data_IF_659114209546
#
_entry.id   IF_659114209546
#
_cell.length_a   1.000
_cell.length_b   1.000
_cell.length_c   1.000
_cell.angle_alpha   90.00
_cell.angle_beta   90.00
_cell.angle_gamma   90.00
#
_symmetry.space_group_name_H-M   'P 1'
#
loop_
_entity.id
_entity.type
_entity.pdbx_description
1 polymer ?
#
# COMPACT_ATOMS: atom_id res chain seq x y z
N UNK A 1 -23.41 14.45 23.42
CA UNK A 1 -24.34 14.88 21.98
C UNK A 1 -22.70 15.97 21.16
N UNK A 2 -22.61 17.05 21.86
CA UNK A 2 -21.80 18.08 21.00
C UNK A 2 -20.67 17.58 21.05
N UNK A 3 -19.87 17.27 21.72
CA UNK A 3 -18.52 16.38 21.41
C UNK A 3 -18.36 16.02 20.55
N UNK A 4 -19.11 14.21 20.36
CA UNK A 4 -19.22 13.81 19.73
C UNK A 4 -19.99 14.24 17.86
N UNK A 5 -19.91 15.46 17.61
CA UNK A 5 -20.44 15.83 16.73
C UNK A 5 -19.04 16.66 16.34
N UNK A 6 -18.12 17.30 16.95
CA UNK A 6 -17.32 17.80 16.83
C UNK A 6 -15.92 16.78 16.20
N UNK A 7 -16.28 15.57 16.29
CA UNK A 7 -15.42 14.89 15.74
C UNK A 7 -16.14 14.36 14.42
N UNK A 8 -17.23 14.10 14.02
CA UNK A 8 -17.65 13.52 12.87
C UNK A 8 -17.51 14.54 11.68
N UNK A 9 -16.65 15.61 12.15
CA UNK A 9 -16.67 16.36 10.54
C UNK A 9 -14.99 16.01 10.21
N UNK A 10 -14.47 15.10 10.65
CA UNK A 10 -13.28 15.17 9.94
C UNK A 10 -12.53 13.65 10.64
N UNK A 11 -12.53 13.39 9.42
CA UNK A 11 -11.77 11.36 10.33
C UNK A 11 -10.53 11.63 10.56
N UNK A 12 -10.68 10.70 12.12
CA UNK A 12 -9.90 10.61 12.95
C UNK A 12 -8.82 9.73 12.48
N UNK A 13 -8.76 9.65 11.29
CA UNK A 13 -7.33 8.51 10.32
C UNK A 13 -6.01 9.41 10.08
N UNK A 14 -6.45 10.67 9.64
CA UNK A 14 -5.05 11.88 9.22
C UNK A 14 -4.60 12.44 10.28
N UNK A 15 -3.12 11.98 10.47
CA UNK A 15 -2.46 12.62 11.47
C UNK A 15 -2.46 14.07 11.44
N UNK A 16 -2.61 14.87 10.78
CA UNK A 16 -3.46 15.89 10.45
C UNK A 16 -4.13 16.59 11.07
N UNK A 17 -4.99 15.80 11.60
CA UNK A 17 -6.46 15.86 11.75
C UNK A 17 -5.96 15.86 13.38
N UNK A 18 -5.53 14.94 13.64
CA UNK A 18 -5.26 14.24 14.95
C UNK A 18 -4.54 15.61 15.82
N UNK A 19 -3.61 16.00 15.31
CA UNK A 19 -2.82 17.69 15.72
C UNK A 19 -4.21 18.29 16.16
N UNK A 20 -5.25 18.84 15.24
CA UNK A 20 -6.26 20.11 15.42
C UNK A 20 -7.15 19.42 16.48
N UNK A 21 -7.67 17.93 16.37
CA UNK A 21 -8.51 17.56 17.21
C UNK A 21 -7.63 17.53 18.51
N UNK A 22 -6.30 17.39 19.20
CA UNK A 22 -5.80 17.42 20.07
C UNK A 22 -5.61 18.70 20.56
N UNK A 23 -5.90 19.86 19.81
CA UNK A 23 -5.60 21.14 20.14
C UNK A 23 -7.38 22.03 21.04
N UNK A 24 -8.19 21.17 20.26
CA UNK A 24 -10.07 21.73 20.88
C UNK A 24 -10.09 20.88 22.04
N UNK A 25 -9.35 19.66 21.96
CA UNK A 25 -9.77 18.50 23.40
C UNK A 25 -8.69 18.57 25.15
N UNK A 26 -7.79 19.50 24.90
CA UNK A 26 -7.23 20.22 25.96
C UNK A 26 -7.71 21.09 26.90
N UNK A 27 -8.40 22.17 25.93
CA UNK A 27 -8.93 22.77 26.66
C UNK A 27 -10.22 22.28 27.53
N UNK A 28 -10.89 21.47 26.74
CA UNK A 28 -12.01 20.70 27.03
C UNK A 28 -12.14 20.12 28.25
N UNK A 29 -10.89 19.38 28.86
CA UNK A 29 -10.41 18.83 29.80
C UNK A 29 -10.90 19.59 31.31
N UNK A 30 -10.77 21.06 31.01
CA UNK A 30 -10.51 21.51 32.03
C UNK A 30 -12.26 22.40 32.46
N UNK A 31 -13.26 21.67 32.15
CA UNK A 31 -14.50 21.86 31.99
C UNK A 31 -15.05 21.27 33.39
N UNK A 32 -15.42 20.25 33.26
CA UNK A 32 -15.73 19.69 34.79
C UNK A 32 -15.26 17.99 34.15
N UNK A 33 -15.55 17.56 35.33
CA UNK A 33 -15.05 15.95 35.35
C UNK A 33 -15.52 15.35 34.10
N UNK A 34 -17.08 15.01 33.84
CA UNK A 34 -17.41 14.51 32.71
C UNK A 34 -16.70 14.62 31.63
N UNK A 35 -16.77 16.37 31.11
CA UNK A 35 -15.61 16.66 30.19
C UNK A 35 -14.25 16.07 29.77
N UNK A 36 -14.06 16.15 31.03
CA UNK A 36 -12.31 15.56 30.99
C UNK A 36 -12.42 14.11 30.90
N UNK A 37 -13.10 13.16 31.80
CA UNK A 37 -13.07 11.69 31.17
C UNK A 37 -13.44 11.77 29.89
N UNK A 38 -14.12 12.00 28.79
CA UNK A 38 -14.51 11.88 27.26
C UNK A 38 -13.55 12.17 27.03
N UNK A 39 -13.24 13.95 27.04
CA UNK A 39 -12.20 14.14 25.78
C UNK A 39 -10.46 14.07 26.36
N UNK A 40 -10.25 12.86 27.70
CA UNK A 40 -9.29 11.96 27.84
C UNK A 40 -9.31 10.52 27.27
N UNK A 41 -9.96 10.25 26.88
CA UNK A 41 -10.97 9.24 26.19
C UNK A 41 -10.61 9.36 24.38
N UNK A 42 -11.16 10.20 24.08
CA UNK A 42 -10.32 10.60 22.42
C UNK A 42 -9.56 11.16 22.36
N UNK A 43 -8.68 11.69 23.39
CA UNK A 43 -7.21 12.55 23.26
C UNK A 43 -6.60 11.48 23.15
N UNK A 44 -6.48 10.18 23.95
CA UNK A 44 -5.53 9.15 23.81
C UNK A 44 -6.01 7.99 22.72
N UNK A 45 -7.07 7.92 22.13
CA UNK A 45 -7.48 6.93 21.34
C UNK A 45 -6.61 6.32 20.34
N UNK A 46 -5.60 7.50 19.86
CA UNK A 46 -4.84 7.22 19.18
C UNK A 46 -3.38 7.80 19.49
N UNK A 47 -2.46 6.78 20.00
CA UNK A 47 -1.02 7.01 19.94
C UNK A 47 -0.12 7.15 19.18
N UNK A 48 0.69 8.39 19.35
CA UNK A 48 2.10 8.04 18.09
C UNK A 48 2.98 8.15 19.07
N UNK A 49 3.66 6.86 18.59
CA UNK A 49 5.33 7.15 18.28
C UNK A 49 6.20 7.30 17.32
N UNK A 50 6.73 8.70 17.45
CA UNK A 50 7.25 9.09 16.87
C UNK A 50 8.52 9.47 17.08
N UNK A 51 9.78 9.31 16.41
CA UNK A 51 11.18 9.44 16.37
C UNK A 51 10.80 11.45 16.55
N UNK A 52 11.00 12.06 17.61
CA UNK A 52 11.14 13.50 18.02
C UNK A 52 12.94 13.80 18.12
N UNK A 53 13.67 14.11 16.70
CA UNK A 53 15.28 14.24 16.96
C UNK A 53 15.73 15.05 18.25
N UNK A 54 16.87 14.85 18.24
CA UNK A 54 17.43 15.41 19.76
C UNK A 54 17.49 16.88 19.22
N UNK A 55 17.31 17.76 20.58
CA UNK A 55 17.26 19.05 19.80
C UNK A 55 18.84 19.28 21.35
N UNK A 56 20.32 19.34 20.83
CA UNK A 56 21.17 19.79 21.44
C UNK A 56 22.04 18.49 22.35
N UNK A 57 21.85 17.34 21.34
CA UNK A 57 22.63 16.38 21.62
C UNK A 57 21.88 15.28 23.04
N UNK A 58 21.04 15.49 23.55
CA UNK A 58 19.79 14.80 24.28
C UNK A 58 19.15 14.28 23.98
N UNK A 59 19.14 12.41 24.55
CA UNK A 59 17.97 11.45 23.93
C UNK A 59 16.69 11.64 23.87
N UNK A 60 15.86 12.84 23.65
CA UNK A 60 14.73 12.87 24.09
C UNK A 60 13.47 12.79 23.46
N UNK A 61 14.11 12.01 22.06
CA UNK A 61 13.34 11.21 21.32
C UNK A 61 11.87 10.64 21.69
N UNK A 62 12.07 9.99 22.47
CA UNK A 62 10.50 9.28 22.73
C UNK A 62 10.04 9.68 24.37
N UNK A 63 10.45 11.03 25.12
CA UNK A 63 10.18 11.29 26.10
C UNK A 63 8.94 11.49 26.24
N UNK A 64 8.13 12.03 25.33
CA UNK A 64 6.78 12.58 25.54
C UNK A 64 5.53 10.86 24.87
N UNK A 65 6.23 10.22 24.64
CA UNK A 65 6.04 8.55 24.23
C UNK A 65 5.85 8.25 25.72
N UNK A 66 6.67 8.06 26.26
CA UNK A 66 7.11 7.37 27.99
C UNK A 66 6.10 8.04 28.65
N UNK A 67 6.36 9.17 28.70
CA UNK A 67 5.51 10.12 29.79
C UNK A 67 4.11 9.86 29.43
N UNK A 68 3.84 9.96 28.59
CA UNK A 68 2.10 9.16 27.84
C UNK A 68 1.85 8.08 28.15
N UNK A 69 2.77 7.16 28.02
CA UNK A 69 2.59 5.25 28.74
C UNK A 69 2.19 5.55 29.97
N UNK A 70 3.30 6.30 30.88
CA UNK A 70 2.97 6.04 32.63
C UNK A 70 1.50 6.75 32.83
N UNK A 71 0.84 6.99 32.13
CA UNK A 71 -0.73 7.83 32.69
C UNK A 71 -1.39 6.49 32.32
N UNK A 72 -1.99 5.70 33.12
CA UNK A 72 -2.50 4.94 33.12
C UNK A 72 -4.46 5.46 32.01
N UNK A 73 -4.26 6.45 32.16
CA UNK A 73 -5.78 6.66 31.71
C UNK A 73 -5.62 6.67 30.45
N UNK A 74 -4.48 7.17 30.10
CA UNK A 74 -4.02 6.78 28.59
C UNK A 74 -3.80 5.51 28.16
N UNK A 75 -3.13 4.65 28.46
CA UNK A 75 -3.29 3.48 28.15
C UNK A 75 -4.49 2.55 28.34
N UNK A 76 -5.24 2.98 28.84
CA UNK A 76 -6.63 2.55 28.75
C UNK A 76 -7.40 2.74 27.92
N UNK A 77 -7.18 4.62 27.32
CA UNK A 77 -8.04 4.74 26.39
C UNK A 77 -7.58 4.63 24.58
N UNK A 78 -6.40 3.81 24.92
CA UNK A 78 -5.27 3.39 23.50
C UNK A 78 -6.06 2.47 22.70
N UNK A 79 -6.45 2.15 21.27
CA UNK A 79 -7.26 1.89 20.68
C UNK A 79 -6.63 1.25 19.50
N UNK A 80 -5.48 2.42 18.72
CA UNK A 80 -4.49 2.76 18.11
C UNK A 80 -3.15 3.56 18.00
N UNK A 81 -2.29 2.70 17.61
CA UNK A 81 -0.87 3.04 17.72
C UNK A 81 -0.24 3.03 16.38
N UNK A 82 0.22 4.23 16.11
CA UNK A 82 1.02 4.37 14.96
C UNK A 82 2.36 5.08 15.78
N UNK A 83 3.26 4.20 14.51
CA UNK A 83 4.59 4.10 14.70
C UNK A 83 5.20 4.96 13.17
N UNK A 84 6.11 5.62 13.57
CA UNK A 84 6.49 6.39 12.47
C UNK A 84 7.92 5.85 12.98
N UNK A 85 8.66 4.88 11.78
CA UNK A 85 10.20 4.66 11.60
C UNK A 85 11.06 5.81 11.80
N UNK A 86 10.52 6.64 10.90
CA UNK A 86 11.49 7.89 10.52
C UNK A 86 10.71 9.05 10.28
N UNK A 87 10.90 10.08 11.10
CA UNK A 87 10.69 11.39 11.30
C UNK A 87 11.60 12.43 10.69
N UNK A 88 10.45 12.95 9.00
CA UNK A 88 10.76 14.07 8.34
C UNK A 88 11.72 15.09 9.32
N UNK A 89 11.40 15.68 10.58
CA UNK A 89 12.44 16.27 11.17
C UNK A 89 13.43 15.70 11.33
N UNK A 90 14.31 14.52 11.87
CA UNK A 90 15.27 13.72 12.25
C UNK A 90 16.11 13.50 10.87
N UNK A 91 15.88 14.03 9.73
CA UNK A 91 16.77 14.51 8.51
C UNK A 91 18.04 15.45 8.94
N UNK A 92 17.48 16.27 9.75
CA UNK A 92 18.20 17.49 10.21
C UNK A 92 19.23 17.52 11.89
N UNK A 93 19.27 16.54 12.28
CA UNK A 93 19.89 15.84 13.22
C UNK A 93 20.63 14.80 13.38
N UNK A 94 21.85 14.76 14.18
CA UNK A 94 22.72 14.07 13.81
C UNK A 94 22.60 12.62 14.13
N UNK A 95 21.45 12.00 15.01
CA UNK A 95 20.95 10.75 15.16
C UNK A 95 20.99 9.59 13.87
N UNK A 96 20.33 10.25 13.11
CA UNK A 96 20.20 9.78 11.61
C UNK A 96 21.50 8.56 11.28
N UNK A 97 23.09 8.64 11.68
CA UNK A 97 23.96 7.75 11.56
C UNK A 97 23.98 6.64 12.33
N UNK A 98 23.40 6.98 13.54
CA UNK A 98 23.17 5.37 14.93
C UNK A 98 21.64 4.37 13.94
N UNK A 99 20.89 5.60 13.37
CA UNK A 99 19.76 4.83 13.11
C UNK A 99 19.98 3.83 11.46
N UNK A 100 21.05 4.54 10.51
CA UNK A 100 21.57 3.80 9.56
C UNK A 100 22.31 2.53 10.07
N UNK A 101 23.03 2.70 11.18
CA UNK A 101 23.89 1.76 11.70
C UNK A 101 22.97 0.37 12.49
N UNK A 102 21.82 0.71 12.78
CA UNK A 102 20.88 0.06 13.66
C UNK A 102 20.84 0.08 14.65
N UNK A 103 21.72 0.74 15.85
CA UNK A 103 21.91 1.42 16.92
C UNK A 103 20.75 2.01 17.22
N UNK A 104 19.19 1.55 17.34
CA UNK A 104 18.32 1.70 17.86
C UNK A 104 17.37 1.52 19.39
N UNK A 105 17.96 1.36 20.33
CA UNK A 105 17.44 1.03 21.20
C UNK A 105 16.59 1.33 22.50
N UNK A 106 17.22 2.75 22.17
CA UNK A 106 15.83 3.66 22.72
C UNK A 106 14.44 3.19 21.83
N UNK A 107 14.94 3.43 20.43
CA UNK A 107 13.33 3.11 19.52
C UNK A 107 12.83 1.73 20.09
N UNK A 108 13.19 1.01 19.92
CA UNK A 108 13.54 -0.54 20.19
C UNK A 108 12.53 -0.64 21.70
N UNK A 109 12.96 -0.42 22.40
CA UNK A 109 12.59 0.27 23.47
C UNK A 109 10.81 0.56 23.94
N UNK A 110 10.74 1.77 23.63
CA UNK A 110 9.72 2.46 22.85
C UNK A 110 8.67 1.78 22.14
N UNK A 111 9.21 0.66 21.12
CA UNK A 111 8.13 -0.21 20.68
C UNK A 111 7.39 -0.99 21.59
N UNK A 112 8.21 -2.08 22.77
CA UNK A 112 8.43 -2.91 23.49
C UNK A 112 7.16 -2.80 24.26
N UNK A 113 7.13 -1.05 24.73
CA UNK A 113 6.34 -0.45 25.66
C UNK A 113 4.89 -0.37 25.23
N UNK A 114 4.27 -0.91 23.82
CA UNK A 114 3.02 -1.00 23.33
C UNK A 114 2.30 -2.40 23.74
N UNK A 115 2.84 -3.73 24.94
CA UNK A 115 2.68 -4.15 25.42
C UNK A 115 2.30 -4.18 26.81
N UNK A 116 1.88 -2.71 27.13
CA UNK A 116 1.23 -2.13 28.28
C UNK A 116 -0.12 -1.40 27.89
N UNK A 117 0.27 -1.73 26.48
CA UNK A 117 -1.89 -0.69 25.98
C UNK A 117 -3.07 -2.33 25.93
N UNK A 118 -3.52 -2.38 27.05
CA UNK A 118 -4.64 -3.49 26.74
C UNK A 118 -5.87 -3.58 25.87
N UNK A 119 -6.04 -2.29 25.72
CA UNK A 119 -6.97 -2.06 24.71
C UNK A 119 -7.11 -1.76 23.13
N UNK A 120 -5.49 -1.44 22.51
CA UNK A 120 -5.12 -1.27 21.60
C UNK A 120 -5.86 -2.54 20.19
N UNK A 121 -6.18 -2.24 19.37
CA UNK A 121 -7.24 -3.00 18.29
C UNK A 121 -6.28 -3.16 16.84
N UNK A 122 -5.56 -2.10 16.55
CA UNK A 122 -4.67 -1.21 15.37
C UNK A 122 -3.44 -0.96 15.77
N UNK A 123 -2.88 -1.36 14.31
CA UNK A 123 -1.23 -0.39 14.58
C UNK A 123 -1.27 0.11 13.10
N UNK A 124 -0.11 1.08 12.83
CA UNK A 124 -0.18 1.32 11.81
C UNK A 124 1.61 1.56 11.76
N UNK A 125 2.32 1.51 10.98
CA UNK A 125 3.62 1.58 10.69
C UNK A 125 3.67 2.19 9.61
N UNK A 126 4.61 3.54 9.42
CA UNK A 126 4.99 4.26 8.63
C UNK A 126 6.28 4.60 8.45
N UNK A 127 6.98 3.75 7.17
CA UNK A 127 8.12 3.84 6.77
C UNK A 127 8.82 4.97 6.11
N UNK A 128 9.57 5.47 6.04
CA UNK A 128 9.88 6.68 5.25
C UNK A 128 9.74 6.21 3.49
N UNK A 129 9.40 6.99 2.57
CA UNK A 129 8.72 6.92 1.12
C UNK A 129 9.75 6.62 0.67
N UNK A 130 11.46 7.14 0.91
CA UNK A 130 12.22 6.92 -0.01
C UNK A 130 13.28 5.41 1.20
N UNK A 131 13.50 4.56 0.63
CA UNK A 131 13.84 3.27 1.04
C UNK A 131 15.37 2.99 -0.07
N UNK A 132 16.27 1.96 0.55
CA UNK A 132 17.63 1.28 -0.35
C UNK A 132 17.32 -0.31 -0.39
N UNK A 133 17.87 -0.77 -1.45
CA UNK A 133 17.61 -2.29 -1.83
C UNK A 133 19.17 -2.77 -1.29
N UNK A 134 19.73 -4.02 -1.69
CA UNK A 134 20.25 -4.44 -1.40
C UNK A 134 21.82 -4.34 -2.63
N UNK A 135 21.55 -3.96 -3.44
CA UNK A 135 22.65 -3.87 -4.46
C UNK A 135 22.69 -2.40 -4.91
N UNK A 136 22.16 -1.40 -4.09
CA UNK A 136 22.51 -0.02 -4.15
C UNK A 136 23.53 0.11 -4.20
N UNK A 137 25.06 -0.02 -4.95
CA UNK A 137 25.97 0.86 -5.17
C UNK A 137 26.07 2.25 -5.39
N UNK A 138 24.80 2.71 -5.29
CA UNK A 138 24.75 3.92 -5.45
C UNK A 138 25.16 4.92 -4.10
N UNK A 139 26.67 5.51 -4.16
CA UNK A 139 26.77 6.38 -3.03
C UNK A 139 25.82 7.77 -3.55
N UNK A 140 24.71 7.23 -2.86
CA UNK A 140 23.79 7.82 -2.58
C UNK A 140 23.97 9.27 -1.64
N UNK A 141 24.30 10.74 -1.76
CA UNK A 141 25.06 11.36 -0.79
C UNK A 141 23.37 11.85 0.04
N UNK A 142 22.40 11.51 -0.52
CA UNK A 142 20.97 12.06 0.43
C UNK A 142 20.93 10.81 1.60
N UNK A 143 21.04 11.52 2.66
CA UNK A 143 21.12 10.85 3.76
C UNK A 143 19.85 10.44 4.63
N UNK A 144 19.08 10.47 3.84
CA UNK A 144 16.92 10.48 4.12
C UNK A 144 16.48 8.71 3.68
N UNK A 145 17.59 7.77 3.15
CA UNK A 145 17.09 6.99 2.51
C UNK A 145 17.50 5.84 3.71
N UNK A 146 16.31 5.32 4.25
CA UNK A 146 16.22 4.36 4.95
C UNK A 146 16.81 2.79 4.42
N UNK A 147 17.67 1.90 4.70
CA UNK A 147 18.38 0.93 4.72
C UNK A 147 17.11 -0.51 4.75
N UNK A 148 17.35 -1.10 4.26
CA UNK A 148 15.87 -2.43 4.26
C UNK A 148 16.42 -3.20 5.66
N UNK A 149 17.35 -2.95 6.05
CA UNK A 149 18.05 -4.05 7.46
C UNK A 149 17.12 -2.87 8.54
N UNK A 150 17.02 -2.20 8.28
CA UNK A 150 16.49 -0.93 9.26
C UNK A 150 15.04 -1.32 9.16
N UNK A 151 14.09 -1.64 8.05
CA UNK A 151 13.16 -1.51 8.24
C UNK A 151 12.49 -2.73 8.99
N UNK A 152 13.67 -4.06 8.49
CA UNK A 152 13.28 -5.39 8.76
C UNK A 152 13.23 -5.17 10.41
N UNK A 153 14.14 -5.01 10.95
CA UNK A 153 14.87 -4.54 12.40
C UNK A 153 13.43 -3.92 13.31
N UNK A 154 12.70 -2.97 12.25
CA UNK A 154 11.83 -2.60 13.12
C UNK A 154 10.44 -3.45 12.71
N UNK A 155 9.92 -3.77 11.88
CA UNK A 155 8.75 -4.56 11.55
C UNK A 155 9.35 -6.03 12.62
N UNK A 156 10.39 -6.71 12.90
CA UNK A 156 10.38 -7.64 13.91
C UNK A 156 9.88 -7.10 15.18
N UNK A 157 10.46 -5.74 15.79
CA UNK A 157 10.52 -5.32 17.04
C UNK A 157 8.75 -5.08 17.00
N UNK A 158 8.12 -4.70 16.21
CA UNK A 158 6.84 -3.99 16.36
C UNK A 158 5.86 -5.71 16.61
N UNK A 159 6.46 -6.79 15.77
CA UNK A 159 5.76 -8.21 16.03
C UNK A 159 6.06 -8.54 17.18
N UNK A 160 7.42 -8.86 17.58
CA UNK A 160 7.27 -8.99 19.06
C UNK A 160 6.76 -8.58 20.20
N UNK A 161 6.41 -6.92 19.85
CA UNK A 161 5.59 -6.35 20.57
C UNK A 161 4.20 -6.86 20.92
N UNK A 162 3.65 -7.03 19.76
CA UNK A 162 2.50 -7.98 19.42
C UNK A 162 2.18 -9.01 20.37
N UNK A 163 3.20 -9.95 19.67
CA UNK A 163 3.55 -11.60 20.25
C UNK A 163 3.34 -11.52 22.33
N UNK A 164 4.23 -10.68 22.33
CA UNK A 164 4.66 -10.59 24.21
C UNK A 164 3.24 -9.73 24.97
N UNK A 165 2.55 -9.16 24.12
CA UNK A 165 1.66 -8.51 24.30
C UNK A 165 0.58 -9.42 25.17
N UNK A 166 0.21 -10.60 23.85
CA UNK A 166 -0.71 -11.59 23.53
C UNK A 166 -0.21 -12.48 24.41
N UNK A 167 0.87 -12.38 24.79
CA UNK A 167 0.94 -14.01 26.21
C UNK A 167 1.06 -13.42 27.43
N UNK A 168 1.16 -11.83 28.05
CA UNK A 168 0.81 -12.10 28.91
C UNK A 168 -0.17 -12.13 29.81
N UNK A 169 0.50 -12.97 31.19
CA UNK A 169 -0.34 -13.64 32.42
C UNK A 169 -1.25 -12.78 32.67
N UNK A 170 -2.08 -12.92 33.08
CA UNK A 170 -3.13 -11.92 34.18
C UNK A 170 -3.78 -11.01 33.46
N UNK A 171 -3.51 -10.22 32.39
CA UNK A 171 -4.05 -9.32 31.71
C UNK A 171 -4.90 -8.90 30.98
N UNK A 172 -6.16 -9.11 30.67
CA UNK A 172 -7.29 -9.30 29.62
C UNK A 172 -7.21 -8.11 28.69
N UNK A 173 -6.40 -8.51 27.46
CA UNK A 173 -6.06 -7.95 26.54
C UNK A 173 -6.72 -8.16 25.29
N UNK A 174 -7.47 -6.99 24.40
CA UNK A 174 -7.96 -7.07 23.28
C UNK A 174 -7.09 -7.55 22.22
N UNK A 175 -7.27 -8.19 21.36
CA UNK A 175 -6.59 -8.62 19.77
C UNK A 175 -6.29 -7.74 19.46
N UNK A 176 -5.11 -7.83 18.81
CA UNK A 176 -4.79 -6.77 17.33
C UNK A 176 -5.38 -7.33 16.20
N UNK A 177 -6.16 -6.48 15.30
CA UNK A 177 -7.07 -7.40 14.38
C UNK A 177 -6.58 -6.30 13.20
N UNK A 178 -6.40 -4.94 12.84
CA UNK A 178 -6.09 -4.31 11.86
C UNK A 178 -4.39 -3.77 12.21
N UNK A 179 -3.43 -4.17 10.95
CA UNK A 179 -2.13 -3.81 10.78
C UNK A 179 -2.12 -2.87 9.01
N UNK A 180 -1.73 -1.76 9.74
CA UNK A 180 -1.53 -0.76 8.47
C UNK A 180 0.48 -0.65 8.30
N UNK A 181 0.33 -0.68 7.11
CA UNK A 181 2.26 -0.43 6.57
C UNK A 181 1.97 0.10 5.74
N UNK A 182 2.70 1.14 5.95
CA UNK A 182 2.96 2.26 4.84
C UNK A 182 4.12 2.17 4.73
N UNK A 183 4.98 2.21 3.06
CA UNK A 183 5.92 2.54 2.63
C UNK A 183 6.76 0.82 2.97
N UNK A 184 5.72 -0.21 3.08
CA UNK A 184 6.59 -1.37 2.81
C UNK A 184 7.31 -1.60 1.85
N UNK A 185 8.39 -1.90 1.97
CA UNK A 185 9.67 -2.19 0.98
C UNK A 185 9.08 -3.28 0.27
N UNK A 186 9.79 -3.06 -0.96
CA UNK A 186 9.18 -4.42 -2.25
C UNK A 186 10.33 -5.56 -1.94
N UNK A 187 10.39 -5.77 -0.63
CA UNK A 187 11.95 -6.85 -0.56
C UNK A 187 11.16 -8.37 0.14
N UNK A 188 11.61 -9.36 -0.54
CA UNK A 188 11.32 -10.10 -0.12
C UNK A 188 12.25 -11.04 1.73
N UNK A 189 11.69 -10.66 2.03
CA UNK A 189 11.70 -11.05 3.80
C UNK A 189 11.93 -12.98 4.10
N UNK A 190 11.89 -13.57 3.24
CA UNK A 190 11.88 -15.20 4.07
C UNK A 190 11.67 -15.58 4.85
N UNK A 191 12.86 -15.41 5.54
CA UNK A 191 13.56 -16.00 6.82
C UNK A 191 11.98 -15.26 7.79
N UNK A 192 11.75 -14.08 7.83
CA UNK A 192 10.86 -13.07 8.60
C UNK A 192 9.33 -13.85 8.79
N UNK A 193 9.26 -13.92 7.19
CA UNK A 193 7.92 -14.23 6.46
C UNK A 193 7.39 -15.65 7.11
N UNK A 194 8.38 -16.52 6.88
CA UNK A 194 8.72 -17.75 7.68
C UNK A 194 8.96 -18.73 9.09
N UNK A 195 9.04 -17.34 10.03
CA UNK A 195 9.13 -17.24 11.18
C UNK A 195 8.09 -17.59 12.01
N UNK A 196 7.98 -18.31 13.17
CA UNK A 196 7.16 -18.19 14.00
C UNK A 196 6.29 -17.16 14.50
N UNK A 197 7.33 -16.19 14.94
CA UNK A 197 6.84 -14.87 15.57
C UNK A 197 5.93 -13.99 14.21
N UNK A 198 6.30 -14.15 12.88
CA UNK A 198 5.37 -13.99 11.32
C UNK A 198 4.23 -14.62 11.58
N UNK A 199 3.42 -15.47 11.64
CA UNK A 199 2.84 -16.37 11.52
C UNK A 199 1.44 -16.26 12.97
N UNK A 200 2.44 -15.77 13.99
CA UNK A 200 1.73 -15.90 14.95
C UNK A 200 0.91 -14.53 15.06
N UNK A 201 1.46 -13.48 14.80
CA UNK A 201 0.93 -12.36 14.25
C UNK A 201 -0.17 -12.59 13.38
N UNK A 202 -0.04 -12.54 12.29
CA UNK A 202 -0.79 -12.74 10.47
C UNK A 202 -1.83 -13.36 10.65
N UNK A 203 -1.70 -14.29 11.54
CA UNK A 203 -3.65 -15.27 12.10
C UNK A 203 -4.43 -14.65 12.64
N UNK A 204 -3.48 -13.50 13.46
CA UNK A 204 -5.31 -12.54 14.35
C UNK A 204 -5.22 -11.33 13.23
N UNK A 205 -4.67 -10.96 12.78
CA UNK A 205 -4.90 -9.67 11.13
C UNK A 205 -6.33 -10.22 10.36
N UNK A 206 -7.42 -9.46 11.23
CA UNK A 206 -8.53 -9.69 9.68
C UNK A 206 -8.73 -8.29 8.87
N UNK A 207 -8.12 -7.24 9.39
CA UNK A 207 -7.47 -5.81 8.12
C UNK A 207 -6.19 -6.06 7.85
N UNK A 208 -5.72 -5.73 6.91
CA UNK A 208 -4.42 -5.89 6.19
C UNK A 208 -4.43 -4.86 5.34
N UNK A 209 -3.80 -3.47 4.90
CA UNK A 209 -3.54 -2.75 3.97
C UNK A 209 -2.06 -2.17 4.35
N UNK A 210 -1.63 -2.55 2.96
CA UNK A 210 0.21 -2.52 2.64
C UNK A 210 0.02 -1.41 1.48
N UNK A 211 0.89 -0.17 1.92
CA UNK A 211 1.04 0.65 0.81
C UNK A 211 2.75 0.40 0.13
N UNK A 212 3.18 -0.41 -0.57
CA UNK A 212 4.52 -0.20 -1.49
C UNK A 212 5.38 0.40 -1.99
N UNK A 213 6.51 0.32 -1.70
CA UNK A 213 7.45 1.47 -2.18
C UNK A 213 8.21 0.45 -2.83
N UNK A 214 9.11 0.79 -3.81
CA UNK A 214 10.34 0.42 -4.38
C UNK A 214 11.25 1.42 -4.07
N UNK A 215 12.84 0.71 -4.28
CA UNK A 215 14.22 1.19 -4.05
C UNK A 215 14.03 2.63 -4.96
N UNK A 216 14.43 3.57 -3.94
CA UNK A 216 14.96 5.27 -4.38
C UNK A 216 15.91 5.09 -5.33
N UNK A 217 15.88 5.23 -6.77
CA UNK A 217 16.56 5.20 -8.00
C UNK A 217 17.04 6.89 -8.32
N UNK A 218 18.13 7.56 -8.17
CA UNK A 218 18.23 8.39 -8.88
C UNK A 218 18.67 8.30 -10.58
N UNK A 219 19.03 7.71 -11.21
CA UNK A 219 19.11 7.44 -12.06
C UNK A 219 18.04 7.41 -13.43
N UNK A 220 16.76 7.13 -12.52
CA UNK A 220 15.51 6.78 -12.99
C UNK A 220 14.97 5.25 -13.44
N UNK A 221 13.66 4.63 -13.89
CA UNK A 221 13.02 3.40 -13.86
C UNK A 221 13.99 2.67 -14.64
N UNK A 222 14.86 3.19 -15.56
CA UNK A 222 15.93 2.41 -16.34
C UNK A 222 16.51 1.32 -15.66
N UNK A 223 17.06 1.42 -14.49
CA UNK A 223 17.57 0.45 -13.95
C UNK A 223 16.96 -0.34 -12.87
N UNK A 224 15.61 0.24 -12.30
CA UNK A 224 14.81 -0.99 -11.37
C UNK A 224 14.45 -2.21 -12.10
N UNK A 225 14.18 -2.01 -13.29
CA UNK A 225 13.71 -3.27 -13.85
C UNK A 225 14.99 -4.53 -13.48
N UNK A 226 15.90 -4.69 -13.17
CA UNK A 226 17.31 -5.30 -13.30
C UNK A 226 16.90 -5.07 -12.06
N UNK A 227 16.11 -5.03 -10.39
CA UNK A 227 16.69 -5.43 -9.15
C UNK A 227 15.61 -6.42 -9.11
N UNK A 228 16.48 -7.49 -8.16
CA UNK A 228 16.43 -8.77 -8.08
C UNK A 228 14.76 -8.40 -6.89
N UNK A 229 14.90 -7.50 -5.91
CA UNK A 229 14.07 -7.20 -5.50
C UNK A 229 12.31 -7.30 -6.39
N UNK A 230 12.61 -6.18 -7.83
CA UNK A 230 11.40 -6.18 -8.69
C UNK A 230 10.86 -7.42 -8.96
N UNK A 231 12.05 -8.70 -9.58
CA UNK A 231 11.98 -9.64 -10.08
C UNK A 231 10.69 -10.84 -8.97
N UNK A 232 11.29 -10.81 -7.49
CA UNK A 232 11.08 -11.72 -6.40
C UNK A 232 9.39 -11.39 -6.06
N UNK A 233 9.51 -10.33 -5.75
CA UNK A 233 8.99 -9.34 -4.65
C UNK A 233 7.52 -9.98 -4.19
N UNK A 234 6.72 -9.59 -6.05
CA UNK A 234 5.39 -9.94 -6.24
C UNK A 234 4.98 -11.62 -6.30
N UNK A 235 5.65 -12.38 -6.43
CA UNK A 235 6.09 -14.10 -6.26
C UNK A 235 5.63 -13.96 -4.95
N UNK A 236 6.59 -13.36 -4.03
CA UNK A 236 6.62 -13.37 -2.42
C UNK A 236 5.74 -13.05 -1.78
N UNK A 237 4.98 -12.01 -2.11
CA UNK A 237 3.80 -11.72 -1.76
C UNK A 237 3.00 -12.49 -1.97
N UNK A 238 2.50 -13.06 -2.87
CA UNK A 238 1.37 -13.99 -3.55
C UNK A 238 1.83 -15.52 -2.72
N UNK A 239 2.79 -16.27 -2.86
CA UNK A 239 3.03 -17.21 -2.32
C UNK A 239 3.56 -17.66 -0.92
N UNK A 240 4.15 -16.81 -0.50
CA UNK A 240 4.34 -16.61 1.21
C UNK A 240 3.67 -15.83 2.08
N UNK A 241 3.80 -14.59 1.71
CA UNK A 241 3.36 -13.28 2.53
C UNK A 241 1.57 -13.23 2.64
N UNK A 242 0.99 -12.98 1.56
CA UNK A 242 -0.80 -13.21 1.67
C UNK A 242 -0.67 -14.58 2.84
N UNK A 243 -0.75 -15.75 1.98
CA UNK A 243 -1.81 -17.13 2.68
C UNK A 243 -1.02 -17.01 4.05
N UNK A 244 -0.32 -16.01 5.10
CA UNK A 244 -0.52 -16.18 6.59
C UNK A 244 -1.22 -15.31 6.87
N UNK A 245 -2.16 -14.92 6.27
CA UNK A 245 -3.37 -13.49 6.69
C UNK A 245 -4.46 -14.37 6.05
N UNK A 246 -4.72 -15.13 4.77
CA UNK A 246 -5.97 -15.53 4.29
C UNK A 246 -6.85 -15.72 4.65
N UNK A 247 -6.99 -17.10 6.17
CA UNK A 247 -7.90 -17.33 6.34
C UNK A 247 -9.29 -16.42 7.01
N UNK A 248 -8.60 -15.99 8.20
CA UNK A 248 -9.50 -14.28 8.65
C UNK A 248 -9.45 -13.60 8.02
N UNK A 249 -9.05 -12.97 6.64
CA UNK A 249 -8.57 -11.69 6.33
C UNK A 249 -10.13 -11.29 5.56
N UNK A 250 -10.55 -10.03 6.39
CA UNK A 250 -11.91 -9.43 5.16
C UNK A 250 -11.92 -7.92 5.09
N UNK A 251 -11.03 -7.60 5.20
CA UNK A 251 -10.15 -6.24 4.40
C UNK A 251 -8.76 -6.71 3.96
N UNK A 252 -8.63 -6.23 2.84
CA UNK A 252 -7.40 -6.31 2.02
C UNK A 252 -7.52 -4.90 1.18
N UNK A 253 -6.01 -3.79 1.62
CA UNK A 253 -5.94 -3.27 0.28
C UNK A 253 -4.06 -3.90 0.08
N UNK A 254 -4.01 -3.35 -1.19
CA UNK A 254 -2.76 -3.34 -1.57
C UNK A 254 -2.67 -2.78 -2.97
N UNK A 255 -1.58 -1.41 -2.43
CA UNK A 255 -1.14 -0.50 -3.34
C UNK A 255 0.40 0.09 -3.59
N UNK A 256 0.60 -0.13 -4.76
CA UNK A 256 2.16 0.06 -4.81
C UNK A 256 2.55 1.75 -4.90
N UNK A 257 3.34 2.22 -5.04
CA UNK A 257 4.02 3.62 -5.57
C UNK A 257 3.76 3.45 -7.18
N UNK A 258 4.64 2.44 -7.71
CA UNK A 258 4.65 1.96 -8.98
C UNK A 258 3.42 1.10 -9.71
N UNK A 259 3.38 0.73 -11.42
CA UNK A 259 2.44 -0.19 -11.57
C UNK A 259 2.78 -1.69 -11.46
N UNK A 260 2.72 -2.70 -10.91
CA UNK A 260 2.63 -3.85 -10.75
C UNK A 260 1.71 -4.90 -11.16
N UNK A 261 2.09 -5.99 -10.72
CA UNK A 261 1.59 -7.31 -11.36
C UNK A 261 1.57 -8.13 -12.25
N UNK A 262 2.10 -7.16 -13.37
CA UNK A 262 3.02 -8.10 -14.56
C UNK A 262 4.35 -8.28 -14.96
N UNK A 263 5.47 -7.10 -14.38
CA UNK A 263 6.81 -6.93 -15.26
C UNK A 263 7.51 -5.98 -14.58
N UNK A 264 8.98 -6.71 -13.85
CA UNK A 264 9.79 -7.60 -14.32
C UNK A 264 8.68 -8.57 -13.22
N UNK A 265 8.27 -8.53 -12.35
CA UNK A 265 7.83 -9.73 -11.34
C UNK A 265 6.05 -10.18 -12.14
N UNK A 266 5.75 -10.34 -11.26
CA UNK A 266 4.24 -11.38 -11.62
C UNK A 266 3.36 -11.63 -10.73
N UNK A 267 2.32 -11.30 -10.90
CA UNK A 267 1.45 -11.67 -9.29
C UNK A 267 0.23 -11.56 -10.50
N UNK A 268 -0.46 -12.65 -10.02
CA UNK A 268 -2.04 -13.32 -10.68
C UNK A 268 -2.77 -13.54 -9.54
N UNK A 269 -2.59 -13.69 -8.85
CA UNK A 269 -2.75 -14.34 -7.02
C UNK A 269 -3.32 -15.59 -7.41
N UNK A 270 -2.38 -16.32 -8.33
CA UNK A 270 -3.37 -18.30 -8.44
C UNK A 270 -2.90 -18.80 -6.62
N UNK A 271 -3.70 -19.05 -6.55
CA UNK A 271 -3.89 -20.10 -5.05
C UNK A 271 -4.35 -19.22 -3.92
N UNK A 272 -4.37 -17.92 -4.19
CA UNK A 272 -4.67 -17.02 -3.18
C UNK A 272 -6.34 -17.14 -2.86
N UNK A 273 -6.82 -17.81 -2.06
CA UNK A 273 -8.64 -17.87 -1.62
C UNK A 273 -8.44 -16.87 -0.15
N UNK A 274 -8.91 -16.04 -0.10
CA UNK A 274 -9.66 -15.40 1.28
C UNK A 274 -11.36 -15.79 1.22
N UNK A 275 -11.72 -16.54 2.23
CA UNK A 275 -13.28 -17.09 2.43
C UNK A 275 -13.66 -15.86 3.05
N UNK A 276 -13.34 -14.81 4.00
CA UNK A 276 -14.05 -13.78 4.46
C UNK A 276 -13.83 -12.47 4.04
N UNK A 277 -12.76 -12.55 2.79
CA UNK A 277 -13.19 -10.92 2.45
C UNK A 277 -14.10 -10.48 1.73
N UNK A 278 -14.72 -8.94 2.11
CA UNK A 278 -15.44 -8.67 2.23
C UNK A 278 -14.93 -7.06 1.36
N UNK A 279 -13.98 -6.45 2.11
CA UNK A 279 -12.97 -5.54 0.98
C UNK A 279 -11.88 -5.83 0.20
N UNK A 280 -11.62 -5.58 -1.03
CA UNK A 280 -10.59 -5.21 -1.63
C UNK A 280 -10.37 -3.73 -2.14
N UNK A 281 -8.92 -3.50 -2.10
CA UNK A 281 -8.60 -2.11 -2.59
C UNK A 281 -7.32 -2.44 -3.09
N UNK A 282 -7.08 -1.91 -4.45
CA UNK A 282 -6.13 -2.46 -5.79
C UNK A 282 -5.74 -1.02 -6.02
N UNK A 283 -4.46 -0.62 -5.91
CA UNK A 283 -4.09 0.73 -6.14
C UNK A 283 -2.44 0.07 -7.06
N UNK A 284 -2.67 0.78 -8.75
CA UNK A 284 -1.31 0.58 -9.63
C UNK A 284 -1.34 -1.10 -9.81
N UNK A 285 -2.66 -1.50 -9.78
CA UNK A 285 -2.69 -2.80 -10.54
C UNK A 285 -2.79 -2.66 -11.83
N UNK A 286 -1.91 -3.34 -12.92
CA UNK A 286 -1.97 -3.52 -14.11
C UNK A 286 -2.33 -5.34 -14.88
N UNK A 287 -3.11 -5.26 -15.57
CA UNK A 287 -4.09 -6.44 -16.07
C UNK A 287 -3.45 -6.52 -17.87
N UNK A 288 -2.51 -7.49 -17.74
CA UNK A 288 -1.79 -8.18 -19.09
C UNK A 288 -2.41 -9.28 -19.70
N UNK A 289 -3.16 -9.94 -19.26
CA UNK A 289 -3.46 -10.83 -20.11
C UNK A 289 -5.32 -11.39 -19.55
N UNK A 290 -5.87 -12.44 -20.24
CA UNK A 290 -7.36 -12.32 -19.77
C UNK A 290 -7.48 -13.15 -18.42
N UNK A 291 -6.34 -13.72 -18.05
CA UNK A 291 -6.94 -14.47 -16.56
C UNK A 291 -6.28 -13.90 -15.15
N UNK A 292 -5.36 -12.41 -15.60
CA UNK A 292 -5.20 -11.99 -14.61
C UNK A 292 -5.79 -11.44 -13.34
N UNK A 293 -7.17 -11.44 -13.73
CA UNK A 293 -8.26 -10.82 -12.66
C UNK A 293 -8.65 -11.24 -12.02
N UNK A 294 -8.60 -13.01 -12.31
CA UNK A 294 -9.73 -14.29 -12.00
C UNK A 294 -9.36 -14.65 -10.28
N UNK A 295 -8.25 -13.84 -10.11
CA UNK A 295 -8.12 -14.31 -8.45
C UNK A 295 -9.17 -12.96 -7.49
N UNK A 296 -9.56 -12.21 -8.56
CA UNK A 296 -10.30 -11.31 -7.82
C UNK A 296 -11.71 -11.79 -8.05
N UNK A 297 -12.00 -12.26 -8.96
CA UNK A 297 -13.69 -12.85 -9.39
C UNK A 297 -13.63 -14.00 -8.55
N UNK A 298 -12.51 -14.77 -8.10
CA UNK A 298 -12.84 -16.10 -6.98
C UNK A 298 -13.27 -15.58 -6.04
N UNK A 299 -13.07 -14.35 -5.25
CA UNK A 299 -13.32 -14.10 -3.89
C UNK A 299 -14.83 -14.04 -4.00
N UNK A 300 -15.59 -14.63 -3.87
CA UNK A 300 -16.94 -14.62 -3.57
C UNK A 300 -18.03 -13.73 -3.05
N UNK A 301 -17.02 -13.63 -1.62
CA UNK A 301 -17.46 -12.73 -0.72
C UNK A 301 -17.95 -11.60 -0.38
N UNK A 302 -17.02 -10.93 -1.85
CA UNK A 302 -16.88 -9.40 -1.78
C UNK A 302 -18.06 -8.58 -1.59
N UNK A 303 -18.37 -7.57 -0.60
CA UNK A 303 -19.42 -6.45 -0.87
C UNK A 303 -18.56 -5.08 -1.51
N UNK A 304 -17.30 -4.56 -1.29
CA UNK A 304 -16.50 -3.95 -1.58
C UNK A 304 -15.31 -4.33 -2.64
N UNK A 305 -15.58 -3.84 -3.57
CA UNK A 305 -14.22 -3.41 -4.87
C UNK A 305 -13.84 -2.36 -4.73
N UNK A 306 -12.68 -1.42 -5.05
CA UNK A 306 -11.71 -0.24 -5.25
C UNK A 306 -10.56 -0.41 -6.09
N UNK A 307 -10.69 0.13 -7.49
CA UNK A 307 -9.36 -0.17 -8.31
C UNK A 307 -9.39 1.50 -8.65
N UNK A 308 -8.20 1.65 -7.77
CA UNK A 308 -7.55 3.16 -8.12
C UNK A 308 -6.05 3.18 -9.04
N UNK A 309 -5.81 4.14 -9.94
CA UNK A 309 -5.18 3.99 -10.97
C UNK A 309 -4.75 2.29 -11.70
N UNK A 310 -5.44 1.39 -11.82
CA UNK A 310 -5.46 0.39 -12.16
C UNK A 310 -6.07 0.34 -13.76
N UNK A 311 -4.98 -0.68 -14.64
CA UNK A 311 -4.64 -0.28 -15.73
C UNK A 311 -5.27 -1.50 -16.52
N UNK A 312 -5.03 -1.77 -17.91
CA UNK A 312 -5.27 -2.62 -18.78
C UNK A 312 -4.27 -2.45 -19.36
N UNK A 313 -3.11 -3.20 -20.13
CA UNK A 313 -1.92 -3.13 -20.88
C UNK A 313 -2.48 -2.64 -22.07
N UNK A 314 -1.93 -1.69 -23.17
CA UNK A 314 -2.42 -2.07 -24.50
C UNK A 314 -1.61 -2.64 -25.74
N UNK A 315 -0.35 -1.99 -25.19
CA UNK A 315 1.11 -2.34 -26.26
C UNK A 315 1.79 -2.57 -25.49
N UNK A 316 3.27 -3.44 -25.56
CA UNK A 316 4.10 -3.73 -24.52
C UNK A 316 5.62 -3.63 -25.62
N UNK A 317 6.63 -3.02 -25.31
CA UNK A 317 7.77 -3.40 -25.76
C UNK A 317 8.21 -3.89 -24.95
N UNK A 318 9.26 -5.30 -25.79
CA UNK A 318 9.97 -6.54 -24.88
C UNK A 318 11.30 -5.96 -25.73
N UNK A 319 12.56 -5.58 -24.29
CA UNK A 319 13.82 -6.43 -25.18
C UNK A 319 14.06 -7.89 -24.82
N UNK A 320 14.66 -8.18 -26.01
CA UNK A 320 14.51 -9.97 -26.00
C UNK A 320 15.87 -10.85 -25.19
N UNK A 321 16.58 -9.79 -25.19
CA UNK A 321 18.07 -9.94 -24.31
C UNK A 321 17.54 -9.39 -22.72
N UNK A 322 17.51 -8.46 -22.35
CA UNK A 322 17.29 -7.93 -21.48
C UNK A 322 16.03 -9.02 -20.57
N UNK A 323 15.09 -9.15 -20.98
CA UNK A 323 14.22 -9.63 -20.28
C UNK A 323 13.95 -11.22 -20.57
N UNK A 324 14.98 -11.84 -20.58
CA UNK A 324 15.48 -13.18 -20.91
C UNK A 324 15.13 -13.96 -19.36
N UNK A 325 15.33 -13.26 -18.26
CA UNK A 325 14.97 -13.41 -16.94
C UNK A 325 13.73 -13.66 -16.42
N UNK A 326 12.72 -12.89 -17.27
CA UNK A 326 11.31 -12.57 -16.88
C UNK A 326 10.25 -13.63 -16.89
N UNK A 327 9.91 -13.92 -16.21
CA UNK A 327 8.67 -15.27 -16.61
C UNK A 327 7.06 -14.19 -17.02
N UNK A 328 7.46 -13.99 -18.60
CA UNK A 328 6.51 -13.15 -19.44
C UNK A 328 5.62 -14.06 -19.63
N UNK A 329 4.39 -14.12 -19.34
CA UNK A 329 2.98 -14.54 -19.43
C UNK A 329 2.55 -14.09 -20.85
N UNK A 330 2.45 -14.10 -21.91
CA UNK A 330 2.43 -14.05 -23.30
C UNK A 330 1.15 -14.59 -24.14
N UNK A 331 0.70 -15.63 -23.61
CA UNK A 331 0.00 -16.46 -24.16
C UNK A 331 -1.49 -15.53 -25.05
N UNK A 332 -1.91 -14.48 -24.75
CA UNK A 332 -3.00 -13.54 -25.14
C UNK A 332 -2.17 -12.55 -25.66
N UNK A 333 -0.66 -12.08 -25.83
CA UNK A 333 -0.48 -11.68 -26.75
C UNK A 333 -0.12 -11.32 -27.96
N UNK A 334 -0.53 -10.51 -29.23
CA UNK A 334 -0.60 -10.55 -30.12
C UNK A 334 0.85 -9.72 -30.87
N UNK A 335 1.87 -10.76 -31.51
CA UNK A 335 3.22 -10.10 -31.72
C UNK A 335 2.74 -8.87 -33.19
N UNK A 336 3.34 -8.26 -33.01
CA UNK A 336 3.16 -7.07 -34.00
C UNK A 336 4.37 -7.34 -34.81
N UNK A 337 3.79 -6.48 -36.07
CA UNK A 337 5.19 -7.10 -37.58
C UNK A 337 6.12 -5.60 -36.93
N UNK A 338 7.59 -6.15 -37.23
CA UNK A 338 8.83 -5.31 -36.89
C UNK A 338 8.51 -3.85 -38.13
N UNK A 339 8.57 -2.65 -36.98
CA UNK A 339 8.35 -1.43 -37.94
C UNK A 339 6.97 -1.02 -37.80
N UNK A 340 6.15 -1.62 -37.06
CA UNK A 340 4.86 -1.46 -36.34
C UNK A 340 5.12 0.19 -35.39
N UNK A 341 3.97 0.88 -36.10
CA UNK A 341 4.14 2.49 -35.14
C UNK A 341 5.92 3.23 -35.04
N UNK A 342 6.35 2.75 -35.97
CA UNK A 342 7.78 3.33 -36.26
C UNK A 342 8.88 2.52 -35.31
N UNK A 343 8.47 1.62 -34.37
CA UNK A 343 9.94 1.23 -33.52
C UNK A 343 10.33 0.11 -34.85
N UNK A 344 11.92 0.47 -34.66
CA UNK A 344 12.59 -0.58 -35.47
C UNK A 344 13.82 -0.61 -34.86
N UNK A 345 13.95 -1.15 -33.47
CA UNK A 345 15.16 -1.64 -33.08
C UNK A 345 15.41 -2.82 -32.50
N UNK A 346 16.57 -3.14 -32.92
CA UNK A 346 16.78 -4.57 -33.64
C UNK A 346 16.35 -5.54 -32.33
N UNK A 347 16.63 -5.37 -31.36
CA UNK A 347 16.62 -6.67 -30.13
C UNK A 347 15.24 -6.72 -29.36
N UNK A 348 13.99 -5.42 -30.26
CA UNK A 348 13.04 -5.03 -29.53
C UNK A 348 12.01 -5.83 -30.01
N UNK A 349 10.59 -6.55 -29.52
CA UNK A 349 9.40 -7.45 -30.06
C UNK A 349 8.26 -6.57 -29.26
N UNK A 350 7.38 -5.99 -30.23
CA UNK A 350 5.91 -5.53 -29.95
C UNK A 350 4.96 -6.08 -29.76
N UNK A 351 4.56 -6.39 -28.69
CA UNK A 351 2.74 -6.81 -28.64
C UNK A 351 1.49 -5.77 -28.05
N UNK A 352 0.87 -6.64 -28.84
CA UNK A 352 -0.51 -5.91 -28.51
C UNK A 352 -1.17 -7.07 -27.63
N UNK A 353 -2.21 -6.16 -26.31
CA UNK A 353 -3.21 -7.13 -26.06
C UNK A 353 -4.31 -6.40 -25.71
N UNK A 354 -5.33 -7.47 -26.30
CA UNK A 354 -7.12 -7.13 -26.95
C UNK A 354 -7.91 -6.88 -25.33
N UNK A 355 -7.31 -7.14 -24.44
CA UNK A 355 -8.13 -6.96 -23.07
C UNK A 355 -9.19 -5.86 -23.29
N UNK A 356 -9.94 -5.63 -22.32
CA UNK A 356 -10.72 -4.40 -22.22
C UNK A 356 -11.16 -4.46 -20.86
N UNK A 357 -11.70 -2.91 -20.72
CA UNK A 357 -12.78 -2.74 -18.58
C UNK A 357 -13.93 -3.26 -19.59
N UNK A 358 -14.71 -3.13 -20.37
CA UNK A 358 -15.97 -3.48 -20.88
C UNK A 358 -15.87 -5.05 -20.17
N UNK A 359 -14.46 -6.04 -21.24
CA UNK A 359 -14.81 -7.02 -20.57
C UNK A 359 -14.83 -7.91 -19.26
N UNK A 360 -14.04 -7.14 -18.48
CA UNK A 360 -13.52 -7.18 -17.15
C UNK A 360 -15.00 -6.63 -15.58
N UNK A 361 -15.24 -5.38 -16.75
CA UNK A 361 -16.30 -4.82 -15.62
C UNK A 361 -17.72 -5.85 -15.94
N UNK A 362 -18.24 -6.10 -17.10
CA UNK A 362 -18.58 -7.78 -17.19
C UNK A 362 -18.43 -8.81 -16.28
N UNK A 363 -17.36 -9.43 -16.43
CA UNK A 363 -16.59 -10.41 -15.47
C UNK A 363 -17.08 -9.90 -13.94
N UNK A 364 -16.91 -9.01 -13.63
CA UNK A 364 -17.02 -8.21 -12.27
C UNK A 364 -18.55 -8.46 -11.79
N UNK A 365 -19.37 -7.87 -12.54
CA UNK A 365 -21.00 -7.53 -12.44
C UNK A 365 -21.42 -9.71 -12.42
N UNK A 366 -20.85 -10.26 -13.44
CA UNK A 366 -21.56 -11.80 -13.47
C UNK A 366 -20.85 -12.67 -12.15
N UNK A 367 -19.67 -12.35 -11.40
CA UNK A 367 -18.90 -13.31 -10.68
C UNK A 367 -18.67 -13.00 -9.21
N UNK A 368 -18.86 -10.93 -9.00
CA UNK A 368 -19.54 -10.97 -7.93
C UNK A 368 -20.55 -10.68 -7.22
N UNK A 369 -21.57 -11.50 -6.70
CA UNK A 369 -22.58 -11.49 -6.66
C UNK A 369 -22.90 -10.76 -5.38
N UNK A 370 -21.85 -10.70 -4.69
CA UNK A 370 -22.49 -10.06 -3.54
C UNK A 370 -21.88 -8.29 -3.43
N UNK A 371 -21.33 -8.16 -4.71
CA UNK A 371 -20.92 -6.80 -4.56
C UNK A 371 -22.04 -5.39 -4.56
N UNK A 372 -21.49 -4.50 -3.81
CA UNK A 372 -22.62 -3.68 -3.52
C UNK A 372 -21.93 -2.02 -3.34
N UNK A 373 -20.33 -2.04 -3.28
CA UNK A 373 -19.70 -1.11 -3.31
C UNK A 373 -18.78 -0.94 -4.57
N UNK A 374 -18.46 -0.27 -5.96
CA UNK A 374 -17.56 -0.52 -6.80
C UNK A 374 -16.95 0.69 -7.04
N UNK A 375 -16.06 1.25 -6.81
CA UNK A 375 -15.12 2.47 -7.25
C UNK A 375 -14.27 1.76 -8.01
N UNK A 376 -14.17 2.78 -9.20
CA UNK A 376 -12.85 2.96 -10.01
C UNK A 376 -12.24 4.50 -10.54
N UNK A 377 -11.27 4.99 -10.20
CA UNK A 377 -10.86 6.05 -10.67
C UNK A 377 -9.50 5.96 -10.74
N UNK A 378 -8.61 7.22 -11.36
CA UNK A 378 -7.42 7.43 -10.91
C UNK A 378 -6.99 9.08 -10.14
N UNK A 379 -6.36 8.37 -9.08
CA UNK A 379 -6.13 10.01 -8.34
C UNK A 379 -4.79 10.37 -8.01
N UNK A 380 -4.52 10.90 -8.92
CA UNK A 380 -3.26 11.74 -9.50
C UNK A 380 -1.93 12.19 -8.44
N UNK A 381 -2.21 12.01 -7.46
CA UNK A 381 -1.43 12.59 -6.06
C UNK A 381 -1.57 11.49 -4.86
N UNK A 382 -0.66 10.68 -4.25
CA UNK A 382 -0.35 10.55 -2.98
C UNK A 382 -0.80 10.11 -1.99
N UNK A 383 -1.20 11.36 -1.44
CA UNK A 383 -1.90 11.64 -0.14
C UNK A 383 -2.94 10.45 0.43
N UNK A 384 -3.79 9.86 -0.98
CA UNK A 384 -5.33 9.15 -0.33
C UNK A 384 -4.81 8.58 -0.68
N UNK A 385 -4.19 7.45 -0.61
CA UNK A 385 -4.00 5.99 -0.67
C UNK A 385 -4.74 5.72 1.11
N UNK A 386 -4.34 6.42 2.08
CA UNK A 386 -4.73 6.45 3.04
C UNK A 386 -6.17 6.33 3.48
N UNK A 387 -7.22 6.77 2.51
CA UNK A 387 -8.84 6.55 2.20
C UNK A 387 -8.99 6.30 1.55
N UNK A 388 -9.33 4.63 1.04
CA UNK A 388 -9.75 3.96 -0.03
C UNK A 388 -11.32 4.70 -0.26
N UNK A 389 -12.03 5.23 1.02
CA UNK A 389 -13.65 5.99 0.78
C UNK A 389 -13.54 6.86 0.19
N UNK A 390 -12.37 7.56 -0.54
CA UNK A 390 -12.16 8.51 -1.64
C UNK A 390 -11.88 8.92 -2.94
N UNK A 391 -11.95 7.22 -2.94
CA UNK A 391 -11.95 7.02 -4.46
C UNK A 391 -13.04 7.51 -5.27
N UNK A 392 -13.69 7.49 -6.28
CA UNK A 392 -14.48 8.23 -6.64
C UNK A 392 -14.86 6.97 -7.83
N UNK A 393 -15.67 7.44 -8.49
CA UNK A 393 -16.29 6.61 -9.82
C UNK A 393 -16.59 7.20 -11.08
N UNK A 394 -15.32 7.44 -11.80
CA UNK A 394 -14.84 7.78 -13.12
C UNK A 394 -14.25 6.92 -13.43
N UNK A 395 -14.55 7.10 -15.06
CA UNK A 395 -13.89 5.93 -16.37
C UNK A 395 -12.88 7.09 -16.93
N UNK A 396 -11.69 7.07 -16.29
CA UNK A 396 -10.66 8.14 -16.24
C UNK A 396 -10.16 7.57 -18.03
N UNK A 397 -9.64 8.79 -18.81
CA UNK A 397 -9.40 8.46 -20.33
C UNK A 397 -7.65 7.57 -20.27
N UNK A 398 -6.96 7.84 -19.59
CA UNK A 398 -5.79 7.17 -18.91
C UNK A 398 -5.62 5.60 -18.49
N UNK A 399 -6.88 4.98 -18.92
CA UNK A 399 -7.04 3.37 -18.39
C UNK A 399 -6.77 2.14 -18.78
N UNK A 400 -6.13 2.94 -19.84
CA UNK A 400 -5.08 1.63 -20.76
C UNK A 400 -3.49 2.43 -21.29
N UNK A 401 -2.35 1.93 -20.55
CA UNK A 401 -0.98 2.03 -20.74
C UNK A 401 -0.30 1.08 -21.67
N UNK A 402 0.77 1.81 -22.13
CA UNK A 402 1.49 1.32 -22.56
C UNK A 402 3.04 0.87 -21.61
N UNK A 403 3.82 -0.37 -22.35
CA UNK A 403 4.72 -1.02 -21.61
C UNK A 403 5.95 -0.84 -22.05
N UNK A 404 7.35 -0.05 -22.10
CA UNK A 404 8.45 -0.49 -22.35
C UNK A 404 9.48 -1.10 -21.26
N UNK A 405 9.90 -2.65 -21.71
CA UNK A 405 10.20 -3.24 -21.15
C UNK A 405 11.86 -2.94 -20.90
N UNK A 406 11.79 -2.31 -21.80
CA UNK A 406 13.46 -1.54 -22.26
C UNK A 406 14.06 -0.03 -21.02
N UNK A 407 13.11 0.51 -20.78
CA UNK A 407 12.91 1.44 -19.63
C UNK A 407 12.29 1.42 -18.20
N UNK A 408 11.65 0.28 -17.76
CA UNK A 408 11.26 -0.19 -16.74
C UNK A 408 10.05 -0.86 -16.19
N UNK A 409 9.73 -1.53 -15.46
CA UNK A 409 8.10 -1.83 -14.82
C UNK A 409 6.75 -0.31 -14.88
N UNK A 410 7.63 0.58 -14.80
CA UNK A 410 6.96 1.97 -14.67
C UNK A 410 6.27 2.06 -16.06
N UNK A 411 5.25 1.98 -16.79
CA UNK A 411 4.70 2.84 -17.92
C UNK A 411 5.84 4.22 -18.35
N UNK A 412 7.10 4.20 -18.81
CA UNK A 412 7.63 5.18 -19.21
C UNK A 412 6.59 6.13 -20.73
N UNK A 413 5.70 6.91 -19.94
CA UNK A 413 4.26 7.10 -20.17
C UNK A 413 4.23 8.80 -20.08
N UNK A 414 4.53 9.52 -21.46
CA UNK A 414 4.06 10.99 -21.06
C UNK A 414 2.76 11.14 -21.43
N UNK A 415 1.92 11.50 -20.59
CA UNK A 415 0.53 11.91 -20.42
C UNK A 415 0.36 13.25 -21.27
N UNK A 416 -0.45 13.20 -22.20
CA UNK A 416 -0.83 14.20 -22.71
C UNK A 416 -1.32 15.02 -21.49
N UNK A 417 -1.29 16.71 -21.21
CA UNK A 417 -2.44 17.24 -20.18
C UNK A 417 -3.47 17.80 -20.57
N UNK A 418 -4.25 17.60 -21.72
CA UNK A 418 -5.43 17.98 -22.04
C UNK A 418 -5.82 17.13 -22.21
N UNK A 419 -5.68 15.69 -22.50
CA UNK A 419 -6.45 14.58 -23.13
C UNK A 419 -6.00 13.73 -22.31
N UNK A 420 -5.29 13.46 -21.31
CA UNK A 420 -4.94 12.63 -20.49
C UNK A 420 -4.58 11.58 -21.89
N UNK A 421 -4.29 11.34 -22.46
CA UNK A 421 -3.82 10.77 -23.43
C UNK A 421 -2.24 10.01 -22.94
N UNK A 422 -2.01 8.59 -23.29
CA UNK A 422 -0.63 8.31 -22.66
C UNK A 422 0.34 7.16 -23.85
N UNK A 423 1.47 8.07 -24.18
CA UNK A 423 1.87 7.85 -25.69
C UNK A 423 3.47 7.24 -25.13
N UNK A 424 4.19 6.87 -25.85
CA UNK A 424 5.88 6.25 -25.61
C UNK A 424 7.00 8.41 -26.07
N UNK A 425 6.65 8.08 -25.44
CA UNK A 425 7.57 9.70 -24.72
C UNK A 425 8.32 10.21 -26.44
N UNK A 426 8.94 9.30 -26.61
CA UNK A 426 10.02 9.39 -28.55
C UNK A 426 8.89 9.22 -29.28
N UNK A 427 7.77 8.54 -29.58
CA UNK A 427 7.17 8.59 -30.77
C UNK A 427 5.83 9.34 -30.59
N UNK A 428 5.75 9.82 -31.90
CA UNK A 428 4.69 10.56 -32.20
C UNK A 428 2.98 9.90 -31.95
N UNK A 429 3.23 8.59 -32.11
CA UNK A 429 1.68 8.11 -32.16
C UNK A 429 1.04 7.79 -31.03
N UNK A 430 0.22 7.80 -30.64
CA UNK A 430 -0.87 7.65 -29.53
C UNK A 430 -1.10 5.57 -29.98
N UNK A 431 -0.48 5.12 -29.08
CA UNK A 431 -1.23 3.38 -28.92
C UNK A 431 -1.91 3.39 -27.71
N UNK A 432 -2.66 4.49 -27.45
CA UNK A 432 -3.57 4.25 -26.36
C UNK A 432 -5.20 3.60 -27.27
N UNK A 433 -5.50 2.69 -26.84
CA UNK A 433 -6.81 1.64 -26.95
C UNK A 433 -8.01 2.81 -26.42
N UNK A 434 -7.99 3.86 -25.43
CA UNK A 434 -9.25 4.78 -24.80
C UNK A 434 -10.12 4.60 -25.58
N UNK A 435 -10.08 5.45 -26.90
CA UNK A 435 -10.97 5.96 -27.50
C UNK A 435 -11.76 4.74 -28.24
N UNK A 436 -10.78 3.45 -29.07
CA UNK A 436 -11.99 2.72 -29.36
C UNK A 436 -12.81 1.71 -28.62
N UNK A 437 -12.27 1.66 -27.26
CA UNK A 437 -13.04 0.87 -26.14
C UNK A 437 -14.08 1.92 -25.79
N UNK A 438 -13.96 3.30 -25.67
CA UNK A 438 -14.95 4.34 -25.06
C UNK A 438 -16.00 3.92 -24.46
N UNK A 439 -16.90 3.77 -25.69
CA UNK A 439 -18.27 3.23 -25.84
C UNK A 439 -18.55 2.09 -25.09
N UNK A 440 -17.68 1.13 -25.25
CA UNK A 440 -18.42 -0.47 -25.00
C UNK A 440 -17.93 -0.47 -22.95
N UNK A 441 -16.90 0.40 -22.86
CA UNK A 441 -16.36 0.43 -21.21
C UNK A 441 -17.22 1.35 -20.54
N UNK A 442 -17.41 1.98 -21.11
CA UNK A 442 -18.80 3.08 -20.43
C UNK A 442 -20.07 2.41 -20.06
N UNK A 443 -20.58 1.73 -21.05
CA UNK A 443 -21.59 0.67 -20.87
C UNK A 443 -21.73 -0.53 -19.89
N UNK A 444 -20.73 -1.14 -20.03
CA UNK A 444 -20.20 -2.07 -18.94
C UNK A 444 -19.85 -1.24 -17.54
N UNK A 445 -19.18 -0.13 -17.42
CA UNK A 445 -19.41 0.52 -16.40
C UNK A 445 -20.71 1.28 -15.71
N UNK A 446 -21.47 1.49 -16.19
CA UNK A 446 -22.65 1.90 -15.92
C UNK A 446 -23.73 0.80 -15.88
N UNK A 447 -23.41 -0.31 -16.49
CA UNK A 447 -24.31 -1.54 -15.94
C UNK A 447 -23.84 -2.58 -14.48
N UNK A 448 -22.35 -2.42 -14.78
CA UNK A 448 -21.89 -2.71 -12.88
C UNK A 448 -22.69 -1.47 -12.13
N UNK A 449 -22.25 -0.39 -12.47
CA UNK A 449 -22.56 0.46 -11.45
C UNK A 449 -24.21 -0.17 -10.60
N UNK A 450 -25.20 0.00 -11.95
CA UNK A 450 -26.30 -0.03 -11.61
C UNK A 450 -26.73 -1.58 -10.52
N UNK A 451 -25.84 -2.80 -11.20
CA UNK A 451 -26.53 -4.07 -10.37
C UNK A 451 -25.41 -3.66 -9.05
N UNK A 452 -24.48 -3.16 -8.85
CA UNK A 452 -24.23 -2.91 -6.88
C UNK A 452 -25.38 -1.72 -6.79
N UNK A 453 -25.84 -1.09 -7.12
CA UNK A 453 -26.93 -0.47 -6.59
C UNK A 453 -28.17 -1.07 -6.13
N UNK A 454 -28.70 -2.33 -7.13
CA UNK A 454 -29.84 -2.93 -6.78
C UNK A 454 -29.00 -3.79 -5.67
N UNK A 455 -28.24 -4.25 -5.49
CA UNK A 455 -27.46 -5.06 -4.67
C UNK A 455 -27.55 -4.74 -3.29
N UNK A 456 -27.77 -3.23 -2.87
CA UNK A 456 -27.45 -2.35 -1.60
C UNK A 456 -28.59 -1.86 -1.66
N UNK A 457 -29.59 -1.93 -2.22
CA UNK A 457 -31.20 -2.24 -1.69
C UNK A 457 -31.75 -3.29 -1.33
#
# INVERSE_FOLDING_TARGET
MIIGQLFRLKSPRDPANIREVRKHLLPARLVCRRWNSIATEHLYQTLELAHTGTVNGDETGFEGWNKTLDIEAARNAAERVIIQSCSEKSRQFGDWENWKNGEYDAFTSAIKRIKQLPNIRAIELHFSEKCKGRWSNLHNPWNDVEPSETRLDTLKAVFEAIRERAVQPNTEVSTIQSLTIHNLQNMPHQEFVNSGLFKDVAKDIDRLHLLITEEYNEDGPDRDILMEERLEFESHLQRQFLPCFAVNLTALTLNFHECWGTMPGYFDGAGLVFPRLKTLNLGNFVISNNRHFDWVLSQKSLETLRLDSCYIVSHIQVDTEETKEWDLHREDWQRLPKGSYGIFYDNAELYRFDGTWESTFDKIRNNLPHLKDFRFDRQSYRPHFLHPTRIGTVLHPSRYINFDAGTGPSPWLTSDSETGEMYFGDYECSMNRSEETKQGDARAFRDLLSACHERHE
#
